data_IF_259652710896
#
_entry.id   IF_259652710896
#
_cell.length_a   1.000
_cell.length_b   1.000
_cell.length_c   1.000
_cell.angle_alpha   90.00
_cell.angle_beta   90.00
_cell.angle_gamma   90.00
#
_symmetry.space_group_name_H-M   'P 1'
#
loop_
_entity.id
_entity.type
_entity.pdbx_description
1 polymer ?
#
# COMPACT_ATOMS: atom_id res chain seq x y z
N UNK A 1 8.84 14.95 1.32
CA UNK A 1 8.16 13.32 0.93
C UNK A 1 6.59 13.77 1.20
N UNK A 2 5.83 13.90 -0.26
CA UNK A 2 4.44 14.29 0.05
C UNK A 2 3.27 13.56 0.82
N UNK A 3 2.74 14.16 1.60
CA UNK A 3 1.77 13.50 2.82
C UNK A 3 0.69 12.06 2.37
N UNK A 4 0.75 11.85 0.77
CA UNK A 4 -0.06 11.21 0.22
C UNK A 4 0.47 9.70 0.30
N UNK A 5 2.05 9.63 -0.19
CA UNK A 5 2.49 8.72 -0.49
C UNK A 5 2.81 7.90 1.57
N UNK A 6 2.27 8.50 2.67
CA UNK A 6 2.90 8.07 3.86
C UNK A 6 1.01 7.57 4.16
N UNK A 7 -0.10 8.09 3.67
CA UNK A 7 -1.25 7.79 4.12
C UNK A 7 -1.58 6.71 3.01
N UNK A 8 -1.54 6.46 1.70
CA UNK A 8 -1.30 5.21 1.17
C UNK A 8 -0.59 4.47 1.47
N UNK A 9 0.46 4.56 1.43
CA UNK A 9 1.52 3.19 2.68
C UNK A 9 0.89 2.95 4.02
N UNK A 10 0.00 3.84 4.61
CA UNK A 10 -0.17 3.46 6.01
C UNK A 10 -1.65 3.20 6.13
N UNK A 11 -2.44 2.91 4.90
CA UNK A 11 -3.50 2.28 4.66
C UNK A 11 -3.42 0.69 4.36
N UNK A 12 -2.33 0.61 3.06
CA UNK A 12 -1.84 -0.82 2.95
C UNK A 12 -1.04 -1.50 3.92
N UNK A 13 -0.04 -0.53 4.88
CA UNK A 13 0.43 -1.32 5.65
C UNK A 13 -0.20 -0.73 7.12
N UNK A 14 -1.76 -0.73 7.35
CA UNK A 14 -3.11 -0.97 8.10
C UNK A 14 -3.36 -2.70 8.03
N UNK A 15 -2.74 -2.96 6.75
CA UNK A 15 -3.18 -4.37 6.36
C UNK A 15 -2.06 -5.18 6.76
N UNK A 16 -0.84 -4.52 6.96
CA UNK A 16 0.39 -5.38 6.79
C UNK A 16 0.72 -5.15 8.58
N UNK A 17 0.95 -4.11 9.33
CA UNK A 17 1.32 -3.79 10.26
C UNK A 17 0.13 -4.44 11.70
N UNK A 18 -1.17 -4.53 11.63
CA UNK A 18 -1.74 -5.39 12.74
C UNK A 18 -1.27 -6.64 12.67
N UNK A 19 -0.52 -7.33 11.11
CA UNK A 19 -0.02 -8.62 11.52
C UNK A 19 1.99 -8.30 11.95
N UNK A 20 2.46 -7.29 12.28
CA UNK A 20 4.05 -7.09 12.02
C UNK A 20 3.80 -6.28 13.48
N UNK A 21 2.59 -5.43 13.95
CA UNK A 21 3.29 -4.31 15.22
C UNK A 21 3.16 -5.16 16.88
N UNK A 22 2.24 -6.44 16.34
CA UNK A 22 2.38 -7.43 17.49
C UNK A 22 3.81 -7.46 17.21
N UNK A 23 4.56 -8.15 16.21
CA UNK A 23 5.48 -9.06 16.48
C UNK A 23 6.86 -8.35 17.05
N UNK A 24 6.88 -7.21 16.54
CA UNK A 24 8.09 -6.17 16.83
C UNK A 24 8.34 -6.01 18.48
N UNK A 25 6.92 -5.64 19.10
CA UNK A 25 7.00 -5.30 20.45
C UNK A 25 7.19 -6.54 21.30
N UNK A 26 6.70 -7.85 20.59
CA UNK A 26 6.99 -8.98 21.25
C UNK A 26 8.27 -9.37 21.53
N UNK A 27 9.35 -9.33 20.04
CA UNK A 27 10.29 -9.50 19.65
C UNK A 27 11.75 -8.68 20.96
N UNK A 28 10.94 -7.75 20.97
CA UNK A 28 11.68 -6.58 21.96
C UNK A 28 11.65 -6.59 23.66
N UNK A 29 10.45 -7.68 23.75
CA UNK A 29 10.35 -7.77 25.32
C UNK A 29 10.21 -9.73 25.49
N UNK A 30 10.52 -10.03 24.86
CA UNK A 30 10.98 -11.96 25.13
C UNK A 30 11.57 -12.35 24.04
N UNK A 31 12.81 -11.87 23.13
CA UNK A 31 13.29 -12.46 22.18
C UNK A 31 12.78 -13.66 21.37
N UNK A 32 13.29 -13.76 20.26
CA UNK A 32 12.42 -14.62 19.19
C UNK A 32 13.56 -14.41 17.90
N UNK A 33 13.00 -15.45 16.76
CA UNK A 33 13.50 -15.98 15.76
C UNK A 33 13.17 -14.32 14.31
N UNK A 34 14.32 -13.92 13.85
CA UNK A 34 13.59 -12.21 13.47
C UNK A 34 13.72 -12.91 11.86
N UNK A 35 13.35 -13.94 11.34
CA UNK A 35 13.32 -14.10 9.99
C UNK A 35 12.13 -14.07 9.67
N UNK A 36 10.92 -13.67 10.30
CA UNK A 36 9.60 -12.74 9.61
C UNK A 36 9.69 -11.67 9.85
N UNK A 37 10.73 -11.29 10.20
CA UNK A 37 10.79 -9.60 10.62
C UNK A 37 11.75 -9.17 9.47
N UNK A 38 12.87 -9.59 8.87
CA UNK A 38 13.42 -9.94 7.96
C UNK A 38 12.38 -9.73 6.34
N UNK A 39 11.65 -10.89 6.45
CA UNK A 39 10.60 -11.06 5.61
C UNK A 39 9.99 -9.95 5.60
N UNK A 40 9.40 -9.75 6.76
CA UNK A 40 8.19 -7.95 6.46
C UNK A 40 9.04 -7.11 6.11
N UNK A 41 10.36 -6.57 6.32
CA UNK A 41 11.13 -5.91 5.72
C UNK A 41 11.23 -5.48 4.42
N UNK A 42 11.67 -6.81 3.97
CA UNK A 42 11.94 -7.22 1.93
C UNK A 42 10.47 -6.68 1.58
N UNK A 43 9.65 -7.36 1.83
CA UNK A 43 8.01 -6.96 1.79
C UNK A 43 8.17 -5.39 1.64
N UNK A 44 7.93 -4.72 2.54
CA UNK A 44 8.27 -2.99 2.88
C UNK A 44 8.93 -2.44 1.64
N UNK A 45 10.04 -3.02 1.24
CA UNK A 45 11.01 -2.29 0.15
C UNK A 45 10.83 -2.48 -1.36
N UNK A 46 10.05 -3.82 -1.12
CA UNK A 46 9.36 -3.97 -2.77
C UNK A 46 8.32 -3.44 -2.71
N UNK A 47 6.95 -2.69 -1.84
CA UNK A 47 5.99 -2.05 -1.74
C UNK A 47 6.97 -0.30 -2.27
N UNK A 48 7.97 -0.16 -1.37
CA UNK A 48 8.33 1.19 -2.21
C UNK A 48 8.46 1.37 -3.58
N UNK A 49 9.25 -0.16 -4.28
CA UNK A 49 9.28 -0.36 -5.62
C UNK A 49 8.39 0.09 -6.30
N UNK A 50 7.04 0.14 -6.00
CA UNK A 50 6.04 0.05 -6.61
C UNK A 50 5.76 1.50 -6.30
N UNK A 51 5.35 2.06 -5.42
CA UNK A 51 4.88 3.49 -5.09
C UNK A 51 6.01 4.62 -5.45
N UNK A 52 7.52 4.56 -5.24
CA UNK A 52 8.15 5.40 -5.72
C UNK A 52 7.88 6.06 -7.31
N UNK A 53 7.90 5.04 -8.14
CA UNK A 53 7.73 5.76 -9.53
C UNK A 53 6.39 6.14 -10.25
N UNK A 54 5.13 6.06 -9.21
CA UNK A 54 4.19 6.94 -9.44
C UNK A 54 3.96 8.27 -9.11
N UNK A 55 3.41 8.44 -10.26
CA UNK A 55 3.68 10.24 -9.77
C UNK A 55 2.82 10.81 -9.61
N UNK A 56 2.89 12.04 -8.85
CA UNK A 56 2.25 12.97 -8.07
C UNK A 56 0.30 12.68 -8.48
N UNK A 57 -0.32 12.61 -9.44
CA UNK A 57 -1.11 12.46 -10.26
C UNK A 57 -1.86 11.12 -9.55
N UNK A 58 -1.46 10.34 -9.44
CA UNK A 58 -1.84 8.35 -9.26
C UNK A 58 -1.38 8.39 -8.09
N UNK A 59 -0.82 9.15 -7.11
CA UNK A 59 -0.49 9.06 -5.89
C UNK A 59 -1.70 10.01 -5.17
N UNK A 60 -2.17 11.35 -5.94
CA UNK A 60 -3.88 11.64 -5.56
C UNK A 60 -4.69 10.86 -5.43
N UNK A 61 -4.80 10.48 -6.81
CA UNK A 61 -6.38 9.36 -7.06
C UNK A 61 -6.35 7.76 -6.51
N UNK A 62 -5.27 7.65 -6.10
CA UNK A 62 -4.95 6.64 -4.77
C UNK A 62 -5.62 6.69 -3.57
N UNK A 63 -4.97 8.22 -2.99
CA UNK A 63 -5.76 8.72 -1.39
C UNK A 63 -6.80 8.47 -2.20
N UNK A 64 -7.65 9.22 -3.11
CA UNK A 64 -8.96 9.51 -2.74
C UNK A 64 -9.83 8.39 -3.02
N UNK A 65 -9.31 7.56 -3.71
CA UNK A 65 -10.10 6.12 -3.81
C UNK A 65 -9.96 5.00 -2.75
N UNK A 66 -8.59 5.01 -2.50
CA UNK A 66 -8.47 3.95 -0.86
C UNK A 66 -8.00 5.12 0.57
N UNK A 67 -7.94 5.97 0.77
CA UNK A 67 -7.90 6.50 2.23
C UNK A 67 -8.85 7.36 2.34
N UNK A 68 -9.98 7.81 1.36
CA UNK A 68 -10.94 9.03 1.63
C UNK A 68 -11.93 8.07 1.39
N UNK A 69 -11.75 6.43 0.59
CA UNK A 69 -13.01 5.77 0.20
C UNK A 69 -13.70 5.83 -0.67
N UNK A 70 -13.66 6.71 -1.83
CA UNK A 70 -14.63 7.44 -2.60
C UNK A 70 -14.88 6.38 -3.54
N UNK A 71 -15.77 6.29 -4.30
CA UNK A 71 -16.06 5.58 -5.49
C UNK A 71 -15.49 5.92 -6.57
N UNK A 72 -14.78 5.12 -7.56
CA UNK A 72 -14.55 5.51 -8.72
C UNK A 72 -15.12 6.81 -9.91
N UNK A 73 -16.58 6.74 -9.08
CA UNK A 73 -17.23 7.63 -10.23
C UNK A 73 -17.49 9.30 -9.37
N UNK A 74 -17.13 8.62 -7.55
CA UNK A 74 -16.92 10.32 -6.96
C UNK A 74 -15.61 10.93 -7.30
N UNK A 75 -14.93 10.07 -7.53
CA UNK A 75 -12.65 10.26 -7.86
C UNK A 75 -13.53 10.94 -9.11
N UNK A 76 -13.71 10.48 -10.32
CA UNK A 76 -13.52 10.79 -11.64
C UNK A 76 -14.28 12.26 -11.77
N UNK A 77 -15.18 12.68 -10.93
CA UNK A 77 -15.92 13.77 -10.90
C UNK A 77 -15.04 15.02 -9.84
N UNK A 78 -14.67 14.55 -8.74
CA UNK A 78 -13.59 15.78 -8.22
C UNK A 78 -12.35 15.81 -9.26
N UNK A 79 -11.86 14.97 -10.06
CA UNK A 79 -10.73 15.30 -10.46
C UNK A 79 -10.55 15.70 -12.41
N UNK A 80 -12.12 15.47 -12.91
CA UNK A 80 -12.46 16.48 -14.14
C UNK A 80 -11.73 14.42 -14.66
N UNK A 81 -11.18 13.32 -14.27
CA UNK A 81 -11.02 12.66 -15.09
C UNK A 81 -12.14 11.83 -15.48
N UNK A 82 -11.85 10.72 -16.84
CA UNK A 82 -13.02 9.55 -17.04
C UNK A 82 -12.65 8.20 -16.10
N UNK A 83 -14.15 8.25 -15.88
CA UNK A 83 -14.18 7.00 -15.18
C UNK A 83 -12.69 5.76 -15.81
N UNK A 84 -12.96 5.37 -16.67
CA UNK A 84 -11.94 4.76 -17.30
C UNK A 84 -10.30 5.47 -16.81
N UNK A 85 -9.95 6.25 -16.90
CA UNK A 85 -8.66 6.62 -16.46
C UNK A 85 -8.92 6.49 -14.83
N UNK A 86 -9.39 6.96 -14.00
CA UNK A 86 -9.54 6.62 -12.54
C UNK A 86 -8.97 5.06 -12.45
N UNK A 87 -9.82 4.20 -12.99
CA UNK A 87 -9.99 3.40 -12.72
C UNK A 87 -8.47 2.37 -13.09
N UNK A 88 -7.97 2.39 -14.33
CA UNK A 88 -6.47 1.88 -14.54
C UNK A 88 -5.84 2.50 -13.79
N UNK A 89 -5.41 4.17 -13.47
CA UNK A 89 -4.74 4.05 -12.78
C UNK A 89 -4.28 3.86 -11.26
N UNK A 90 -5.48 3.93 -10.63
CA UNK A 90 -5.37 3.50 -9.44
C UNK A 90 -5.57 1.80 -9.22
N UNK A 91 -5.80 1.14 -10.67
CA UNK A 91 -5.64 -0.31 -10.43
C UNK A 91 -4.74 -1.16 -10.45
N UNK A 92 -3.73 -0.68 -11.67
CA UNK A 92 -2.19 -1.02 -11.91
C UNK A 92 -1.26 -0.77 -10.61
N UNK A 93 -1.16 -0.34 -9.59
CA UNK A 93 -0.14 -0.26 -8.59
C UNK A 93 -1.13 -1.55 -7.54
N UNK A 94 -1.91 -1.66 -7.16
CA UNK A 94 -2.70 -2.75 -6.58
C UNK A 94 -2.41 -3.85 -6.89
N UNK A 95 -2.83 -3.80 -7.91
CA UNK A 95 -2.51 -5.44 -9.12
C UNK A 95 -0.82 -5.66 -8.31
N UNK A 96 0.40 -5.10 -8.53
CA UNK A 96 1.25 -5.22 -8.37
C UNK A 96 1.15 -5.37 -6.65
N UNK A 97 0.42 -4.71 -5.89
CA UNK A 97 0.71 -5.29 -4.76
C UNK A 97 -0.01 -6.70 -4.65
N UNK A 98 -1.24 -6.46 -4.81
CA UNK A 98 -1.74 -8.48 -4.79
C UNK A 98 -0.82 -9.37 -5.72
N UNK A 99 -0.24 -8.82 -6.65
CA UNK A 99 0.46 -9.99 -6.78
C UNK A 99 1.86 -10.32 -5.97
N UNK A 100 2.74 -9.23 -4.96
CA UNK A 100 3.35 -9.33 -4.14
C UNK A 100 2.89 -10.46 -3.19
N UNK A 101 1.28 -10.07 -2.59
CA UNK A 101 0.63 -10.16 -1.37
C UNK A 101 0.85 -12.19 -1.52
N UNK A 102 0.14 -12.42 -2.97
CA UNK A 102 0.16 -14.13 -3.11
C UNK A 102 1.78 -14.66 -3.18
N UNK A 103 2.51 -13.98 -3.65
CA UNK A 103 4.08 -14.18 -3.53
C UNK A 103 4.62 -14.77 -1.91
N UNK A 104 4.26 -13.75 -1.24
CA UNK A 104 4.49 -13.87 -0.28
C UNK A 104 3.43 -14.97 1.07
N UNK A 105 2.16 -15.11 0.61
CA UNK A 105 1.59 -15.97 1.42
C UNK A 105 1.43 -17.53 0.69
N UNK A 106 2.11 -17.70 -0.42
CA UNK A 106 2.57 -19.09 -0.97
C UNK A 106 3.50 -19.54 -0.11
N UNK A 107 3.41 -20.18 0.67
CA UNK A 107 3.98 -21.41 1.61
C UNK A 107 3.84 -22.95 0.74
#
# INVERSE_FOLDING_TARGET
MSNYKFLIRFYLLGFIQESTSRAEKFVERFGGDNTNIKKNKQMINKLDDIFNPLSDQVLELMKLRFVNELEIQEVAEQTGLTYNKVYRLCADPIREVKKLAKEYYKK
#
